data_IF_177916625767
#
_entry.id   IF_177916625767
#
_cell.length_a   1.000
_cell.length_b   1.000
_cell.length_c   1.000
_cell.angle_alpha   90.00
_cell.angle_beta   90.00
_cell.angle_gamma   90.00
#
_symmetry.space_group_name_H-M   'P 1'
#
loop_
_entity.id
_entity.type
_entity.pdbx_description
1 polymer ?
#
# COMPACT_ATOMS: atom_id res chain seq x y z
N UNK A 1 -12.81 17.55 -16.36
CA UNK A 1 -12.94 16.49 -15.99
C UNK A 1 -12.63 15.28 -16.17
N UNK A 2 -11.79 15.12 -14.39
CA UNK A 2 -10.70 13.88 -14.54
C UNK A 2 -10.95 12.88 -15.91
N UNK A 3 -9.78 12.27 -16.33
CA UNK A 3 -10.53 10.94 -17.09
C UNK A 3 -10.44 9.80 -15.87
N UNK A 4 -11.47 8.56 -16.29
CA UNK A 4 -11.97 7.92 -15.19
C UNK A 4 -11.07 6.77 -15.54
N UNK A 5 -10.03 5.76 -14.68
CA UNK A 5 -9.04 5.27 -14.55
C UNK A 5 -9.97 3.47 -14.72
N UNK A 6 -9.51 2.90 -15.91
CA UNK A 6 -10.19 1.71 -16.12
C UNK A 6 -9.13 0.53 -15.32
N UNK A 7 -10.32 -0.30 -14.78
CA UNK A 7 -9.59 -1.77 -14.20
C UNK A 7 -10.03 -2.57 -15.26
N UNK A 8 -8.98 -3.46 -16.63
CA UNK A 8 -9.46 -4.97 -16.22
C UNK A 8 -9.43 -6.47 -16.10
N UNK A 9 -9.69 -7.75 -16.40
CA UNK A 9 -9.33 -8.65 -15.70
C UNK A 9 -7.67 -8.81 -16.70
N UNK A 10 -7.15 -9.63 -15.47
CA UNK A 10 -5.62 -9.77 -16.02
C UNK A 10 -5.76 -11.27 -16.00
N UNK A 11 -5.13 -11.90 -16.99
CA UNK A 11 -4.89 -13.34 -17.25
C UNK A 11 -3.41 -14.29 -17.26
N UNK A 12 -2.61 -12.72 -17.13
CA UNK A 12 -1.24 -13.55 -17.58
C UNK A 12 -0.60 -13.67 -16.53
N UNK A 13 -1.26 -14.18 -15.38
CA UNK A 13 -0.51 -15.23 -13.91
C UNK A 13 -0.36 -16.56 -13.87
N UNK A 14 0.74 -17.16 -14.13
CA UNK A 14 1.34 -18.45 -13.81
C UNK A 14 1.14 -18.58 -12.43
N UNK A 15 0.17 -19.43 -11.91
CA UNK A 15 0.29 -19.80 -10.42
C UNK A 15 -0.33 -21.57 -10.17
N UNK A 16 0.47 -22.41 -9.66
CA UNK A 16 0.73 -23.41 -9.76
C UNK A 16 -1.33 -23.84 -8.83
N UNK A 17 -1.44 -22.90 -7.89
CA UNK A 17 -2.82 -22.69 -7.19
C UNK A 17 -3.71 -21.61 -7.58
N UNK A 18 -5.13 -22.59 -8.30
CA UNK A 18 -6.29 -21.98 -9.02
C UNK A 18 -6.48 -20.43 -9.84
N UNK A 19 -7.04 -20.40 -10.95
CA UNK A 19 -7.39 -19.34 -11.55
C UNK A 19 -8.13 -18.13 -10.43
N UNK A 20 -7.34 -17.33 -9.87
CA UNK A 20 -7.48 -15.74 -9.35
C UNK A 20 -8.07 -15.02 -10.63
N UNK A 21 -8.94 -13.88 -9.94
CA UNK A 21 -9.36 -13.01 -10.84
C UNK A 21 -8.96 -11.70 -10.06
N UNK A 22 -7.71 -11.37 -10.94
CA UNK A 22 -7.03 -10.07 -10.73
C UNK A 22 -7.53 -9.15 -11.92
N UNK A 23 -7.25 -7.74 -11.50
CA UNK A 23 -7.34 -6.46 -12.33
C UNK A 23 -6.49 -5.64 -12.64
N UNK A 24 -6.09 -5.30 -14.26
CA UNK A 24 -4.58 -4.89 -13.97
C UNK A 24 -5.47 -3.24 -14.80
N UNK A 25 -4.45 -2.24 -14.70
CA UNK A 25 -4.96 -0.78 -14.82
C UNK A 25 -4.77 -0.85 -16.62
N UNK A 26 -5.57 -0.38 -17.21
CA UNK A 26 -5.63 -0.52 -18.47
C UNK A 26 -4.14 0.35 -18.57
N UNK A 27 -2.98 -0.64 -20.15
CA UNK A 27 -1.67 0.47 -20.26
C UNK A 27 -1.90 1.58 -20.92
N UNK A 28 -3.44 2.22 -21.63
CA UNK A 28 -3.19 3.46 -22.07
C UNK A 28 -3.52 4.69 -20.57
N UNK A 29 -4.09 3.98 -19.86
CA UNK A 29 -4.32 5.01 -18.34
C UNK A 29 -3.09 4.93 -17.46
N UNK A 30 -2.38 4.10 -18.27
CA UNK A 30 -0.62 4.11 -17.33
C UNK A 30 0.08 5.46 -17.80
N UNK A 31 -0.14 6.37 -18.65
CA UNK A 31 1.10 7.15 -19.70
C UNK A 31 -0.40 8.44 -18.16
N UNK A 32 -1.55 8.68 -17.92
CA UNK A 32 -2.13 9.42 -17.15
C UNK A 32 -1.46 9.52 -15.78
N UNK A 33 -1.79 8.11 -15.22
CA UNK A 33 -1.43 8.17 -14.00
C UNK A 33 0.67 8.51 -13.45
N UNK A 34 1.25 8.47 -14.46
CA UNK A 34 2.58 8.44 -14.22
C UNK A 34 2.84 10.26 -14.66
N UNK A 35 1.57 10.51 -15.50
CA UNK A 35 2.02 12.28 -15.23
C UNK A 35 1.02 12.78 -13.68
N UNK A 36 0.05 12.05 -13.35
CA UNK A 36 -0.66 12.86 -12.52
C UNK A 36 0.20 12.46 -10.97
N UNK A 37 0.85 11.54 -10.86
CA UNK A 37 1.39 11.23 -9.61
C UNK A 37 2.89 11.45 -9.68
N UNK A 38 3.41 12.14 -11.27
CA UNK A 38 4.79 12.99 -10.82
C UNK A 38 5.58 13.07 -10.17
N UNK A 39 4.50 14.33 -9.18
CA UNK A 39 4.85 15.02 -7.74
C UNK A 39 5.28 13.70 -6.42
N UNK A 40 4.91 12.62 -6.47
CA UNK A 40 5.90 11.78 -5.76
C UNK A 40 6.65 10.74 -5.84
N UNK A 41 7.19 11.35 -7.59
CA UNK A 41 8.30 10.31 -7.58
C UNK A 41 8.17 9.32 -9.02
N UNK A 42 6.95 9.47 -9.64
CA UNK A 42 6.49 8.22 -10.52
C UNK A 42 7.28 9.28 -11.92
N UNK A 43 7.91 8.09 -12.65
CA UNK A 43 8.91 8.89 -13.88
C UNK A 43 8.19 8.29 -15.35
N UNK A 44 7.44 7.68 -14.79
CA UNK A 44 6.93 6.43 -16.07
C UNK A 44 6.05 5.69 -15.67
N UNK A 45 6.05 4.66 -16.73
CA UNK A 45 5.33 3.54 -16.53
C UNK A 45 6.02 2.44 -18.14
N UNK A 46 5.85 0.89 -17.65
CA UNK A 46 6.49 0.55 -18.41
C UNK A 46 5.21 -1.34 -18.57
N UNK A 47 5.74 -1.93 -19.47
CA UNK A 47 5.09 -3.44 -19.44
C UNK A 47 6.40 -4.12 -18.59
N UNK A 48 6.37 -5.10 -17.34
CA UNK A 48 7.43 -6.10 -17.34
C UNK A 48 6.76 -7.00 -16.51
N UNK A 49 7.42 -8.10 -16.60
CA UNK A 49 7.79 -9.13 -15.68
C UNK A 49 8.11 -9.35 -14.52
N UNK A 50 8.10 -10.10 -13.56
CA UNK A 50 8.10 -10.66 -12.15
C UNK A 50 7.89 -11.34 -11.87
N UNK A 51 8.80 -12.29 -10.63
CA UNK A 51 8.56 -13.93 -10.01
C UNK A 51 8.95 -12.97 -9.00
N UNK A 52 8.12 -14.01 -8.13
CA UNK A 52 8.11 -14.05 -6.42
C UNK A 52 6.70 -14.33 -6.07
N UNK A 53 6.84 -13.77 -4.32
CA UNK A 53 5.52 -14.27 -3.05
C UNK A 53 5.54 -12.38 -2.99
N UNK A 54 3.94 -12.16 -2.92
CA UNK A 54 2.96 -11.13 -2.32
C UNK A 54 2.12 -11.08 -2.22
N UNK A 55 1.26 -10.42 -1.61
CA UNK A 55 -0.17 -10.25 -1.48
C UNK A 55 -1.09 -10.48 -2.04
N UNK A 56 -0.74 -10.05 -3.55
CA UNK A 56 -1.52 -10.47 -4.40
C UNK A 56 -1.96 -12.07 -4.94
N UNK A 57 -1.33 -12.80 -4.48
CA UNK A 57 -1.65 -14.12 -4.85
C UNK A 57 -1.58 -15.19 -3.27
N UNK A 58 -1.41 -14.33 -1.96
CA UNK A 58 -1.03 -14.96 -0.87
C UNK A 58 -0.24 -15.52 -0.23
N UNK A 59 0.92 -14.73 -0.75
CA UNK A 59 2.39 -15.40 -0.82
C UNK A 59 2.71 -16.80 -0.81
N UNK A 60 1.68 -17.09 -1.94
CA UNK A 60 2.36 -18.07 -3.07
C UNK A 60 3.82 -17.68 -3.99
N UNK A 61 4.40 -18.16 -4.80
CA UNK A 61 4.86 -18.17 -5.95
C UNK A 61 4.39 -18.16 -7.16
N UNK A 62 4.39 -16.89 -7.79
CA UNK A 62 4.16 -16.75 -8.76
C UNK A 62 4.59 -16.10 -10.24
N UNK A 63 4.85 -16.65 -11.63
CA UNK A 63 5.27 -15.63 -12.51
C UNK A 63 3.37 -14.57 -12.87
N UNK A 64 4.80 -13.18 -13.30
CA UNK A 64 3.41 -12.61 -13.91
C UNK A 64 4.17 -12.10 -15.26
N UNK A 65 3.07 -12.09 -16.26
CA UNK A 65 3.70 -11.57 -17.05
C UNK A 65 3.31 -10.37 -18.21
N UNK A 66 4.21 -9.44 -18.46
CA UNK A 66 3.86 -8.24 -18.90
C UNK A 66 2.94 -6.86 -18.46
N UNK A 67 2.87 -7.05 -17.09
CA UNK A 67 1.98 -6.57 -16.09
C UNK A 67 2.54 -4.76 -16.53
N UNK A 68 1.19 -3.78 -16.57
CA UNK A 68 1.71 -2.87 -16.36
C UNK A 68 2.05 -2.37 -14.92
N UNK A 69 3.39 -1.27 -14.87
CA UNK A 69 3.95 -0.63 -14.00
C UNK A 69 4.78 0.64 -13.70
N UNK A 70 4.21 1.34 -13.29
CA UNK A 70 4.51 2.65 -12.77
C UNK A 70 6.14 2.42 -12.30
N UNK A 71 7.17 3.36 -12.95
CA UNK A 71 8.79 3.49 -12.82
C UNK A 71 8.78 4.85 -11.53
N UNK A 72 9.42 3.88 -10.42
CA UNK A 72 9.22 5.51 -9.16
C UNK A 72 10.54 5.02 -8.50
N UNK A 73 11.02 6.38 -9.21
CA UNK A 73 12.63 6.53 -8.56
C UNK A 73 13.48 5.68 -9.40
N UNK A 74 13.67 5.56 -10.34
CA UNK A 74 13.93 4.70 -11.06
C UNK A 74 14.69 3.38 -10.52
N UNK A 75 14.50 2.94 -9.48
CA UNK A 75 14.78 2.10 -8.07
C UNK A 75 13.85 1.18 -8.30
N UNK A 76 12.52 1.24 -8.15
CA UNK A 76 11.34 0.91 -8.08
C UNK A 76 10.33 0.41 -9.08
N UNK A 77 9.61 -0.45 -9.20
CA UNK A 77 8.72 -0.95 -9.90
C UNK A 77 7.44 -1.13 -9.32
N UNK A 78 6.27 -0.36 -9.18
CA UNK A 78 5.18 -0.57 -8.89
C UNK A 78 4.06 -1.23 -9.89
N UNK A 79 3.83 -2.44 -9.44
CA UNK A 79 3.13 -3.12 -10.69
C UNK A 79 1.38 -2.69 -9.98
N UNK A 80 0.51 -2.02 -11.02
CA UNK A 80 -1.05 -2.13 -11.46
C UNK A 80 -1.98 -3.08 -11.22
N UNK A 81 -1.55 -4.02 -10.28
CA UNK A 81 -2.00 -5.52 -10.24
C UNK A 81 -2.52 -5.29 -9.38
N UNK A 82 -4.43 -5.95 -9.18
CA UNK A 82 -4.54 -5.93 -7.30
C UNK A 82 -6.02 -6.93 -7.56
N UNK A 83 -5.96 -7.47 -6.98
CA UNK A 83 -6.99 -8.20 -6.78
C UNK A 83 -8.59 -7.73 -6.89
N UNK A 84 -9.43 -8.71 -7.39
CA UNK A 84 -11.03 -7.95 -7.86
C UNK A 84 -11.72 -7.83 -6.50
N UNK A 85 -11.43 -5.89 -6.42
CA UNK A 85 -12.56 -6.09 -4.98
C UNK A 85 -12.77 -4.25 -5.01
N UNK A 86 -13.64 -4.37 -4.07
CA UNK A 86 -14.50 -2.90 -4.26
C UNK A 86 -13.71 -1.68 -4.33
N UNK A 87 -12.34 -1.82 -2.75
CA UNK A 87 -11.29 -1.55 -2.25
C UNK A 87 -10.44 -0.64 -3.87
N UNK A 88 -9.69 -1.78 -4.94
CA UNK A 88 -9.04 -2.27 -5.60
C UNK A 88 -9.70 -0.91 -6.68
N UNK A 89 -11.34 -0.76 -7.12
CA UNK A 89 -11.50 0.30 -7.77
C UNK A 89 -11.85 1.59 -6.88
N UNK A 90 -12.30 1.83 -5.64
CA UNK A 90 -11.72 3.16 -5.07
C UNK A 90 -10.66 3.44 -4.64
N UNK A 91 -9.38 2.44 -5.21
CA UNK A 91 -7.85 3.04 -4.93
C UNK A 91 -7.84 4.38 -5.97
N UNK A 92 -8.94 4.32 -7.33
CA UNK A 92 -8.51 4.94 -8.27
C UNK A 92 -9.70 6.02 -8.42
N UNK A 93 -10.76 5.35 -7.76
CA UNK A 93 -12.30 6.53 -8.09
C UNK A 93 -12.31 7.99 -6.69
N UNK A 94 -11.17 7.32 -6.02
CA UNK A 94 -10.95 8.29 -4.63
C UNK A 94 -9.63 9.18 -4.83
N UNK A 95 -9.59 10.55 -5.36
CA UNK A 95 -8.62 11.11 -5.06
C UNK A 95 -7.37 10.86 -4.10
N UNK A 96 -7.93 10.89 -3.31
CA UNK A 96 -7.02 11.02 -2.16
C UNK A 96 -6.19 9.35 -1.47
N UNK A 97 -6.67 8.40 -2.21
CA UNK A 97 -6.35 7.19 -2.05
C UNK A 97 -5.41 7.13 -2.56
N UNK A 98 -5.18 7.89 -3.47
CA UNK A 98 -3.81 7.16 -4.50
C UNK A 98 -2.30 8.18 -3.85
N UNK A 99 -2.79 9.26 -3.64
CA UNK A 99 -2.06 10.16 -2.72
C UNK A 99 -1.77 9.35 -1.24
N UNK A 100 -2.80 8.84 -0.81
CA UNK A 100 -2.46 8.13 0.48
C UNK A 100 -1.46 6.73 0.77
N UNK A 101 -1.80 6.10 -0.60
CA UNK A 101 -0.87 5.13 -0.95
C UNK A 101 0.81 5.84 -1.36
N UNK A 102 1.03 6.49 -1.90
CA UNK A 102 2.29 7.37 -2.18
C UNK A 102 2.80 7.71 -1.04
N UNK A 103 2.21 8.33 -0.05
CA UNK A 103 2.64 8.62 1.24
C UNK A 103 3.22 7.36 2.27
N UNK A 104 2.36 6.47 2.20
CA UNK A 104 2.43 5.18 2.95
C UNK A 104 3.69 4.46 2.33
N UNK A 105 3.28 4.67 1.04
CA UNK A 105 4.80 3.74 0.04
C UNK A 105 6.36 4.34 0.13
N UNK A 106 6.07 5.82 0.50
CA UNK A 106 7.66 6.72 0.90
C UNK A 106 7.84 5.88 2.49
N UNK A 107 6.80 6.52 3.29
CA UNK A 107 7.35 5.86 4.37
C UNK A 107 7.64 4.42 5.21
N UNK A 108 7.00 3.43 4.17
CA UNK A 108 7.59 2.42 4.59
C UNK A 108 9.10 1.63 3.53
N UNK A 109 9.20 2.31 2.47
CA UNK A 109 10.31 2.52 1.65
C UNK A 109 11.72 2.65 2.96
N UNK A 110 11.52 3.25 3.87
CA UNK A 110 12.07 4.19 4.73
C UNK A 110 12.47 3.10 6.18
N UNK A 111 11.66 2.56 6.58
CA UNK A 111 11.53 2.76 7.62
C UNK A 111 11.32 0.91 7.63
N UNK A 112 10.89 0.37 6.70
CA UNK A 112 10.17 -1.20 6.62
C UNK A 112 9.95 -1.60 5.58
N UNK A 113 10.95 -1.58 4.32
CA UNK A 113 10.86 -1.95 2.86
C UNK A 113 10.54 -3.49 2.59
N UNK A 114 11.19 -4.49 3.55
CA UNK A 114 11.25 -5.66 3.42
C UNK A 114 9.13 -6.17 3.57
N UNK A 115 8.52 -5.37 3.92
CA UNK A 115 7.20 -5.62 4.09
C UNK A 115 6.45 -5.66 2.73
N UNK A 116 6.72 -4.53 2.06
CA UNK A 116 6.48 -4.25 0.79
C UNK A 116 6.85 -4.73 -0.64
N UNK A 117 8.04 -5.09 -0.77
CA UNK A 117 8.68 -5.96 -1.49
C UNK A 117 8.42 -6.82 -1.91
N UNK A 118 8.35 -7.73 -3.16
CA UNK A 118 7.52 -8.52 -3.96
C UNK A 118 8.93 -9.53 -3.47
N UNK A 119 9.26 -10.58 -2.62
CA UNK A 119 10.56 -11.39 -1.83
C UNK A 119 10.51 -12.51 -3.25
N UNK A 120 11.73 -12.54 -3.58
CA UNK A 120 12.10 -12.80 -5.34
C UNK A 120 13.05 -14.22 -5.18
N UNK A 121 13.11 -14.87 -5.49
CA UNK A 121 14.34 -16.11 -5.14
C UNK A 121 15.26 -15.58 -6.40
N UNK A 122 16.25 -15.16 -5.76
CA UNK A 122 17.72 -14.73 -6.03
C UNK A 122 18.06 -15.15 -7.20
N UNK A 123 18.00 -17.14 -7.70
CA UNK A 123 18.35 -17.60 -8.56
C UNK A 123 18.16 -17.20 -10.04
N UNK A 124 17.00 -16.51 -10.27
CA UNK A 124 16.29 -16.53 -11.43
C UNK A 124 16.14 -14.68 -12.01
N UNK A 125 16.43 -13.87 -10.68
CA UNK A 125 16.25 -12.49 -11.22
C UNK A 125 17.73 -11.59 -11.78
N UNK A 126 18.23 -11.36 -12.82
CA UNK A 126 19.05 -10.66 -12.93
C UNK A 126 18.85 -9.06 -13.07
N UNK A 127 17.66 -8.70 -12.82
CA UNK A 127 17.28 -7.35 -13.15
C UNK A 127 17.34 -6.32 -11.92
N UNK A 128 18.06 -5.00 -11.87
CA UNK A 128 18.26 -4.15 -11.01
C UNK A 128 16.83 -3.75 -10.01
N UNK A 129 15.69 -3.36 -10.48
CA UNK A 129 14.77 -2.65 -10.30
C UNK A 129 13.84 -3.92 -9.23
N UNK A 130 13.73 -3.09 -8.16
CA UNK A 130 12.84 -3.70 -6.91
C UNK A 130 11.31 -3.57 -7.14
N UNK A 131 10.34 -4.51 -7.44
CA UNK A 131 9.12 -4.62 -7.21
C UNK A 131 8.43 -4.30 -5.64
N UNK A 132 7.49 -3.68 -5.99
CA UNK A 132 6.93 -3.00 -5.02
C UNK A 132 5.50 -3.94 -5.07
N UNK A 133 4.85 -4.31 -3.56
CA UNK A 133 4.22 -5.44 -3.43
C UNK A 133 2.96 -4.31 -3.45
N UNK A 134 2.57 -3.71 -4.37
CA UNK A 134 1.02 -2.95 -4.59
C UNK A 134 -0.14 -3.10 -4.25
N UNK A 135 -0.45 -4.69 -4.36
CA UNK A 135 -1.59 -5.39 -3.88
C UNK A 135 -1.66 -5.05 -2.54
N UNK A 136 -0.47 -5.64 -1.83
CA UNK A 136 -0.17 -5.43 0.01
C UNK A 136 -0.60 -3.76 0.57
N UNK A 137 0.43 -2.61 -0.19
CA UNK A 137 0.15 -1.72 0.09
C UNK A 137 -1.42 -0.97 -0.34
N UNK A 138 -2.04 -1.05 -1.16
CA UNK A 138 -3.53 -0.78 -1.42
C UNK A 138 -3.96 -1.89 -0.57
N UNK A 139 -4.09 -2.56 -0.19
CA UNK A 139 -4.36 -3.48 0.92
C UNK A 139 -4.53 -2.35 2.43
N UNK A 140 -3.46 -2.16 2.66
CA UNK A 140 -3.14 -1.46 3.75
C UNK A 140 -3.25 0.29 4.07
N UNK A 141 -3.97 0.47 2.57
CA UNK A 141 -4.69 2.12 2.75
C UNK A 141 -6.07 2.10 2.63
N UNK A 142 -6.38 0.49 2.56
CA UNK A 142 -7.99 0.03 2.78
C UNK A 142 -8.58 0.22 4.16
N UNK A 143 -7.41 -1.10 4.73
CA UNK A 143 -7.27 -1.18 6.02
C UNK A 143 -7.18 0.19 7.01
N UNK A 144 -6.47 1.01 6.73
CA UNK A 144 -6.25 2.79 7.60
C UNK A 144 -7.30 3.18 7.13
N UNK A 145 -7.79 3.39 5.93
CA UNK A 145 -8.78 5.04 5.93
C UNK A 145 -10.28 4.09 5.73
N UNK A 146 -10.31 2.59 5.57
CA UNK A 146 -11.47 2.56 5.81
C UNK A 146 -12.10 1.51 7.57
N UNK A 147 -11.14 0.91 7.88
CA UNK A 147 -11.04 0.79 9.73
C UNK A 147 -11.12 0.97 10.55
N UNK A 148 -9.78 1.60 10.44
CA UNK A 148 -8.81 2.26 11.04
C UNK A 148 -9.84 4.33 10.78
N UNK A 149 -9.88 5.12 9.68
CA UNK A 149 -10.00 5.93 9.45
C UNK A 149 -11.12 6.95 10.58
N UNK A 150 -12.50 6.56 10.40
CA UNK A 150 -13.28 7.27 11.13
C UNK A 150 -12.75 7.20 12.64
N UNK A 151 -12.62 5.88 13.19
CA UNK A 151 -12.43 5.98 14.89
C UNK A 151 -11.29 7.15 15.33
N UNK A 152 -10.05 6.94 13.97
CA UNK A 152 -8.71 7.66 14.51
C UNK A 152 -9.27 9.37 14.31
N UNK A 153 -9.76 9.85 13.35
CA UNK A 153 -10.16 10.94 13.30
C UNK A 153 -11.43 11.81 14.65
N UNK A 154 -11.50 10.98 15.64
CA UNK A 154 -12.53 11.21 16.52
C UNK A 154 -11.70 11.54 17.82
N UNK A 155 -10.33 10.79 18.13
CA UNK A 155 -9.67 10.73 18.77
C UNK A 155 -9.08 12.11 19.76
N UNK A 156 -9.20 12.12 21.07
CA UNK A 156 -9.11 14.04 21.73
C UNK A 156 -7.98 13.10 22.65
N UNK A 157 -7.29 12.28 22.28
CA UNK A 157 -6.01 11.88 23.20
C UNK A 157 -5.00 10.44 22.60
N UNK A 158 -4.04 10.39 23.21
CA UNK A 158 -2.99 9.67 22.56
C UNK A 158 -3.66 8.05 22.96
N UNK A 159 -3.84 8.19 24.21
CA UNK A 159 -4.34 7.09 25.41
C UNK A 159 -6.00 6.34 24.51
N UNK A 160 -6.29 7.37 24.02
CA UNK A 160 -7.83 6.86 23.17
C UNK A 160 -7.22 5.52 22.24
N UNK A 161 -6.21 6.35 21.49
CA UNK A 161 -5.67 5.43 20.37
C UNK A 161 -5.10 3.89 20.92
N UNK A 162 -4.25 4.17 21.84
CA UNK A 162 -3.65 3.21 22.76
C UNK A 162 -4.38 1.85 22.95
N UNK A 163 -5.73 2.48 23.29
CA UNK A 163 -6.41 1.69 23.77
C UNK A 163 -7.41 0.64 23.21
N UNK A 164 -8.02 1.34 21.69
CA UNK A 164 -8.31 1.22 20.41
C UNK A 164 -7.49 0.20 19.62
N UNK A 165 -5.91 0.30 19.62
CA UNK A 165 -5.05 -0.16 18.71
C UNK A 165 -4.76 -1.36 19.25
N UNK A 166 -4.84 -1.59 21.05
CA UNK A 166 -4.84 -2.94 21.57
C UNK A 166 -6.05 -3.71 21.05
N UNK A 167 -6.81 -3.40 20.39
CA UNK A 167 -7.66 -4.44 20.36
C UNK A 167 -7.94 -4.57 18.63
N UNK A 168 -7.63 -3.98 17.79
CA UNK A 168 -7.82 -3.95 16.02
C UNK A 168 -6.53 -4.11 16.02
N UNK A 169 -5.40 -3.79 16.56
CA UNK A 169 -4.02 -4.14 15.80
C UNK A 169 -3.43 -3.04 14.46
N UNK A 170 -4.22 -1.99 14.44
CA UNK A 170 -3.42 -1.07 13.22
C UNK A 170 -2.33 -1.66 12.94
N UNK A 171 -1.32 -0.87 14.08
CA UNK A 171 0.08 -0.81 14.28
C UNK A 171 -0.06 -2.08 15.51
N UNK A 172 1.19 -2.81 14.66
CA UNK A 172 1.52 -4.29 15.47
C UNK A 172 2.85 -4.21 15.12
N UNK A 173 3.37 -4.48 16.77
CA UNK A 173 5.08 -4.87 16.70
C UNK A 173 5.41 -6.34 16.93
N UNK A 174 4.35 -7.15 16.35
CA UNK A 174 4.53 -8.66 16.47
C UNK A 174 4.80 -9.03 18.12
N UNK A 175 4.70 -8.54 19.07
CA UNK A 175 4.58 -8.88 20.25
C UNK A 175 3.72 -10.00 20.44
N UNK A 176 4.25 -11.05 21.02
CA UNK A 176 2.88 -12.36 21.29
C UNK A 176 3.03 -12.54 22.73
N UNK A 177 1.80 -11.76 23.33
CA UNK A 177 1.60 -12.24 24.26
C UNK A 177 0.35 -11.46 25.23
N UNK A 178 -0.29 -11.49 26.59
CA UNK A 178 -0.97 -10.64 27.57
C UNK A 178 -0.27 -9.75 27.85
N UNK A 179 1.01 -9.38 28.38
CA UNK A 179 1.76 -7.91 28.71
C UNK A 179 2.91 -7.61 27.86
N UNK A 180 2.43 -7.72 25.90
CA UNK A 180 3.67 -6.95 25.56
C UNK A 180 2.42 -5.90 24.87
N UNK A 181 2.77 -4.37 24.48
CA UNK A 181 2.78 -3.26 24.23
C UNK A 181 2.07 -3.92 23.36
N UNK A 182 1.33 -3.55 21.96
CA UNK A 182 0.98 -3.82 21.07
C UNK A 182 1.50 -2.12 20.07
N UNK A 183 1.39 -1.12 20.97
CA UNK A 183 1.76 0.18 20.96
C UNK A 183 2.65 0.79 21.85
N UNK A 184 3.97 1.10 22.13
CA UNK A 184 4.71 1.79 23.01
C UNK A 184 4.86 3.29 22.36
N UNK A 185 4.17 4.69 23.06
CA UNK A 185 4.02 5.41 22.80
C UNK A 185 6.13 6.23 22.69
N UNK A 186 6.84 5.48 23.65
CA UNK A 186 8.08 5.94 24.05
C UNK A 186 9.13 5.49 23.05
N UNK A 187 8.11 4.58 21.84
CA UNK A 187 9.18 3.85 20.70
C UNK A 187 8.91 4.88 19.43
N UNK A 188 9.89 5.21 18.99
CA UNK A 188 9.79 6.43 18.06
C UNK A 188 9.08 5.98 16.87
N UNK A 189 9.27 4.81 16.37
CA UNK A 189 8.92 3.63 15.21
C UNK A 189 7.24 4.00 15.31
N UNK A 190 7.01 3.75 16.25
CA UNK A 190 5.67 3.53 16.18
C UNK A 190 5.23 4.77 15.88
N UNK A 191 5.67 5.73 16.94
CA UNK A 191 5.09 7.29 16.94
C UNK A 191 5.02 7.82 15.42
N UNK A 192 6.22 7.44 14.53
CA UNK A 192 6.41 8.04 12.92
C UNK A 192 5.40 7.56 12.71
N UNK A 193 4.79 5.69 12.82
CA UNK A 193 3.96 5.09 11.78
C UNK A 193 2.69 5.57 12.22
N UNK A 194 1.81 5.97 13.60
CA UNK A 194 1.11 6.68 14.27
C UNK A 194 0.94 8.31 13.44
N UNK A 195 2.08 9.06 13.34
CA UNK A 195 2.35 10.37 12.68
C UNK A 195 1.76 10.25 11.22
N UNK A 196 2.35 8.85 10.52
CA UNK A 196 2.12 8.74 9.09
C UNK A 196 0.18 8.34 9.10
N UNK A 197 0.38 7.51 9.91
CA UNK A 197 -1.41 7.13 9.82
C UNK A 197 -2.46 7.98 9.79
N UNK A 198 -1.84 9.19 10.53
CA UNK A 198 -2.71 10.34 10.98
C UNK A 198 -2.85 10.73 9.71
N UNK A 199 -1.79 11.13 9.04
CA UNK A 199 -1.20 12.11 7.52
C UNK A 199 -2.05 11.39 6.57
N UNK A 200 -2.55 10.05 6.45
CA UNK A 200 -3.24 9.55 5.67
C UNK A 200 -4.68 9.65 6.10
N UNK A 201 -5.67 9.40 7.15
CA UNK A 201 -6.61 9.65 7.65
C UNK A 201 -6.84 11.31 7.10
N UNK A 202 -5.85 12.43 7.79
CA UNK A 202 -6.36 13.71 7.37
C UNK A 202 -6.84 14.03 6.09
N UNK A 203 -6.05 12.65 4.90
CA UNK A 203 -6.50 13.14 3.77
C UNK A 203 -8.54 13.19 3.22
N UNK A 204 -8.26 11.96 4.29
CA UNK A 204 -10.44 11.19 3.92
C UNK A 204 -11.15 12.54 5.03
N UNK A 205 -10.69 12.85 6.57
CA UNK A 205 -11.09 13.68 7.37
C UNK A 205 -10.98 14.83 7.57
N UNK A 206 -10.50 15.49 7.60
CA UNK A 206 -9.43 16.89 7.22
C UNK A 206 -9.11 17.26 8.95
N UNK A 207 -10.46 17.39 9.53
CA UNK A 207 -10.68 17.88 11.16
C UNK A 207 -10.11 16.89 11.67
N UNK A 208 -9.30 16.32 11.64
CA UNK A 208 -8.44 14.97 12.54
C UNK A 208 -7.34 15.32 13.35
N UNK A 209 -7.54 15.86 15.15
CA UNK A 209 -6.27 16.81 15.12
C UNK A 209 -5.91 16.06 16.44
N UNK A 210 -5.30 14.39 15.96
CA UNK A 210 -4.81 13.70 17.03
C UNK A 210 -3.32 13.83 16.98
N UNK A 211 -2.78 14.31 15.89
CA UNK A 211 -1.49 15.20 16.04
C UNK A 211 -0.95 16.49 16.81
N UNK A 212 -2.21 17.14 17.07
CA UNK A 212 -1.78 18.18 18.17
C UNK A 212 -1.50 17.44 19.56
N UNK A 213 -1.79 16.23 20.15
CA UNK A 213 -1.45 15.48 21.31
C UNK A 213 -0.83 14.02 21.36
N UNK A 214 0.37 14.12 20.14
CA UNK A 214 1.43 13.53 20.17
C UNK A 214 3.05 13.50 19.84
N UNK A 215 2.99 14.80 20.59
CA UNK A 215 4.21 15.90 20.48
C UNK A 215 5.44 15.06 20.55
#
# INVERSE_FOLDING_TARGET
MEAKITLEPFERILSGYRKVEELAVNVTDCSKLAQKYARFGVEGYRLGNYVGTGYLNRYLECMVDRAPMLIYRQKYLIPLLFRRSDSAFRLFEEEYRMEAFFLLLEWSLKHRPEKILIERNEKIDTKKNKVIDSAYLAFRVSEILDCGGYPISNFQSIDQFIEWNRIYRLIDNGGIGRHSKVFDPEYPENMGELKMIISLVKLKYPETDLDLYIE
#
